data_IF_023937668507
#
_entry.id   IF_023937668507
#
_cell.length_a   1.000
_cell.length_b   1.000
_cell.length_c   1.000
_cell.angle_alpha   90.00
_cell.angle_beta   90.00
_cell.angle_gamma   90.00
#
_symmetry.space_group_name_H-M   'P 1'
#
loop_
_entity.id
_entity.type
_entity.pdbx_description
1 polymer ?
#
# COMPACT_ATOMS: atom_id res chain seq x y z
N UNK A 1 -0.82 9.22 27.83
CA UNK A 1 -1.00 9.06 26.30
C UNK A 1 -1.46 8.28 25.42
N UNK A 2 -2.10 9.02 24.62
CA UNK A 2 -3.08 8.59 23.36
C UNK A 2 -1.72 7.43 22.90
N UNK A 3 -2.77 6.43 22.19
CA UNK A 3 -2.29 5.34 21.41
C UNK A 3 -1.72 5.98 19.79
N UNK A 4 -0.32 6.19 19.46
CA UNK A 4 -0.53 6.37 17.92
C UNK A 4 -0.54 4.94 17.35
N UNK A 5 -1.51 5.62 15.75
CA UNK A 5 -1.55 4.64 14.87
C UNK A 5 -1.96 5.41 13.94
N UNK A 6 -1.02 5.02 12.45
CA UNK A 6 -1.10 5.87 10.94
C UNK A 6 -1.62 4.45 10.48
N UNK A 7 -3.34 4.79 10.23
CA UNK A 7 -3.92 4.34 9.27
C UNK A 7 -4.29 4.99 7.86
N UNK A 8 -3.46 4.02 7.20
CA UNK A 8 -3.43 4.12 5.95
C UNK A 8 -4.88 3.81 5.01
N UNK A 9 -5.52 5.34 4.92
CA UNK A 9 -7.03 5.57 4.18
C UNK A 9 -6.99 5.10 2.68
N UNK A 10 -7.42 4.28 1.92
CA UNK A 10 -7.32 4.51 0.46
C UNK A 10 -8.12 5.93 -0.16
N UNK A 11 -7.43 5.94 -1.14
CA UNK A 11 -7.56 7.50 -1.80
C UNK A 11 -9.48 7.96 -2.59
N UNK A 12 -9.76 6.97 -2.47
CA UNK A 12 -11.49 7.17 -3.08
C UNK A 12 -12.92 7.24 -2.12
N UNK A 13 -12.37 7.11 -1.01
CA UNK A 13 -13.80 7.19 -0.08
C UNK A 13 -13.71 8.66 0.82
N UNK A 14 -14.40 9.93 0.36
CA UNK A 14 -14.31 10.66 1.31
C UNK A 14 -16.30 11.27 0.41
N UNK A 15 -17.04 10.14 0.73
CA UNK A 15 -18.72 10.48 0.75
C UNK A 15 -18.77 9.55 1.88
N UNK A 16 -19.69 9.33 2.83
CA UNK A 16 -20.06 10.76 3.85
C UNK A 16 -19.89 10.64 5.27
N UNK A 17 -19.93 11.60 5.80
CA UNK A 17 -20.68 11.61 7.52
C UNK A 17 -20.90 10.40 8.06
N UNK A 18 -19.53 9.60 8.95
CA UNK A 18 -19.94 9.51 10.25
C UNK A 18 -18.68 9.07 11.43
N UNK A 19 -19.43 9.65 12.32
CA UNK A 19 -18.31 9.83 13.53
C UNK A 19 -17.73 8.39 14.40
N UNK A 20 -16.51 8.57 13.59
CA UNK A 20 -15.57 7.38 14.63
C UNK A 20 -14.31 7.45 14.97
N UNK A 21 -13.92 7.73 16.26
CA UNK A 21 -12.98 8.43 17.33
C UNK A 21 -11.58 7.34 16.90
N UNK A 22 -10.59 8.27 16.13
CA UNK A 22 -9.33 7.04 15.47
C UNK A 22 -8.53 8.18 15.08
N UNK A 23 -7.52 8.61 15.82
CA UNK A 23 -6.18 9.44 15.28
C UNK A 23 -5.73 9.02 13.90
N UNK A 24 -5.79 9.79 12.67
CA UNK A 24 -4.74 9.96 11.49
C UNK A 24 -3.42 10.29 11.58
N UNK A 25 -2.64 9.77 11.17
CA UNK A 25 -1.38 10.25 10.96
C UNK A 25 -1.99 10.71 9.06
N UNK A 26 -1.36 11.66 8.66
CA UNK A 26 -0.83 12.01 6.74
C UNK A 26 0.30 11.38 6.60
N UNK A 27 0.31 10.35 5.82
CA UNK A 27 1.30 10.10 5.26
C UNK A 27 1.28 10.86 3.43
N UNK A 28 1.86 11.90 2.71
CA UNK A 28 2.09 12.06 1.74
C UNK A 28 2.74 11.36 0.87
N UNK A 29 1.90 11.04 -0.25
CA UNK A 29 2.80 10.65 -1.39
C UNK A 29 3.02 11.61 -2.21
N UNK A 30 3.95 10.85 -2.56
CA UNK A 30 4.99 11.70 -3.82
C UNK A 30 4.13 11.72 -5.34
N UNK A 31 3.98 13.00 -5.48
CA UNK A 31 3.04 13.35 -6.50
C UNK A 31 4.37 12.96 -7.80
N UNK A 32 4.24 11.42 -8.19
CA UNK A 32 4.56 11.21 -9.79
C UNK A 32 3.90 12.10 -10.31
N UNK A 33 3.93 13.27 -11.28
CA UNK A 33 3.16 14.06 -11.36
C UNK A 33 3.92 13.65 -13.37
N UNK A 34 3.07 12.33 -13.73
CA UNK A 34 2.93 12.35 -15.26
C UNK A 34 1.80 12.75 -15.40
N UNK A 35 2.14 14.58 -15.88
CA UNK A 35 1.12 15.42 -16.75
C UNK A 35 1.82 15.00 -18.08
N UNK A 36 0.27 14.06 -18.21
CA UNK A 36 0.02 13.86 -20.07
C UNK A 36 -0.58 15.68 -20.42
N UNK A 37 0.25 15.47 -20.92
CA UNK A 37 0.24 16.98 -21.63
C UNK A 37 -0.90 16.49 -23.15
N UNK A 38 -2.11 16.46 -23.08
CA UNK A 38 -2.53 16.52 -24.29
C UNK A 38 -2.88 17.39 -24.86
N UNK A 39 -2.11 17.86 -25.63
CA UNK A 39 -2.34 18.94 -27.34
C UNK A 39 -3.03 18.51 -28.04
N UNK A 40 -4.38 19.01 -28.48
CA UNK A 40 -5.20 18.91 -29.20
C UNK A 40 -4.97 19.45 -31.03
N UNK A 41 -4.95 18.51 -31.59
CA UNK A 41 -5.18 18.78 -32.89
C UNK A 41 -6.00 19.74 -33.80
N UNK A 42 -5.78 20.95 -34.52
CA UNK A 42 -6.46 21.31 -35.70
C UNK A 42 -6.39 21.11 -37.11
N UNK A 43 -7.21 20.50 -37.55
CA UNK A 43 -7.63 20.44 -39.08
C UNK A 43 -6.61 21.14 -40.20
N UNK A 44 -7.15 20.35 -41.40
CA UNK A 44 -6.61 20.23 -43.20
C UNK A 44 -5.71 20.91 -43.27
N UNK A 45 -5.09 20.36 -44.37
CA UNK A 45 -5.68 20.07 -45.86
C UNK A 45 -4.43 19.18 -46.58
N UNK A 46 -5.72 18.55 -47.18
CA UNK A 46 -5.37 18.10 -48.96
C UNK A 46 -4.32 17.65 -49.60
N UNK A 47 -3.97 16.23 -50.19
CA UNK A 47 -4.19 16.24 -51.53
C UNK A 47 -3.41 14.95 -51.51
N UNK A 48 -4.13 13.81 -52.95
CA UNK A 48 -3.79 13.08 -53.60
C UNK A 48 -2.37 11.75 -53.14
N UNK A 49 -2.84 10.74 -52.96
CA UNK A 49 -2.27 9.41 -53.97
C UNK A 49 -3.42 8.47 -54.39
N UNK A 50 -3.47 8.33 -55.82
CA UNK A 50 -4.33 7.11 -55.87
C UNK A 50 -4.38 5.77 -55.14
N UNK A 51 -4.94 4.97 -55.34
CA UNK A 51 -5.15 3.83 -55.99
C UNK A 51 -5.19 2.68 -54.63
N UNK A 52 -5.98 1.21 -55.04
CA UNK A 52 -6.35 -0.34 -54.89
C UNK A 52 -6.58 -0.03 -53.70
N UNK A 53 -7.88 -0.98 -53.80
CA UNK A 53 -9.05 -1.63 -52.82
C UNK A 53 -8.51 -2.57 -51.55
N UNK A 54 -9.15 -2.63 -50.86
CA UNK A 54 -9.13 -3.37 -49.69
C UNK A 54 -7.74 -3.75 -49.09
N UNK A 55 -7.13 -3.57 -47.66
CA UNK A 55 -6.84 -4.40 -46.56
C UNK A 55 -7.85 -4.12 -45.40
N UNK A 56 -7.81 -4.89 -44.67
CA UNK A 56 -8.78 -5.45 -43.64
C UNK A 56 -8.46 -4.70 -42.41
N UNK A 57 -10.15 -4.91 -41.68
CA UNK A 57 -10.03 -4.00 -40.44
C UNK A 57 -8.87 -4.96 -39.45
N UNK A 58 -7.68 -4.73 -39.03
CA UNK A 58 -6.72 -5.13 -38.54
C UNK A 58 -7.70 -4.53 -36.71
N UNK A 59 -8.66 -4.70 -36.31
CA UNK A 59 -9.19 -4.57 -35.47
C UNK A 59 -7.97 -5.40 -34.27
N UNK A 60 -6.34 -4.90 -34.18
CA UNK A 60 -5.67 -5.28 -32.92
C UNK A 60 -6.24 -5.33 -31.63
N UNK A 61 -6.58 -6.03 -31.39
CA UNK A 61 -6.79 -6.54 -29.99
C UNK A 61 -5.92 -6.14 -29.08
N UNK A 62 -5.53 -4.78 -28.45
CA UNK A 62 -4.71 -4.66 -27.67
C UNK A 62 -5.26 -5.75 -26.46
N UNK A 63 -4.66 -6.54 -26.35
CA UNK A 63 -4.71 -7.65 -24.64
C UNK A 63 -3.64 -6.50 -24.42
N UNK A 64 -4.33 -5.08 -23.34
CA UNK A 64 -3.65 -4.69 -22.53
C UNK A 64 -3.41 -5.55 -21.03
N UNK A 65 -2.23 -5.86 -21.53
CA UNK A 65 -1.53 -6.61 -20.43
C UNK A 65 -1.22 -5.72 -19.25
N UNK A 66 -2.18 -5.68 -18.74
CA UNK A 66 -2.49 -5.47 -17.34
C UNK A 66 -1.21 -5.84 -16.27
N UNK A 67 -0.15 -5.57 -16.50
CA UNK A 67 0.93 -5.86 -15.55
C UNK A 67 0.21 -5.91 -14.17
N UNK A 68 -0.30 -7.23 -13.70
CA UNK A 68 -0.58 -7.50 -12.49
C UNK A 68 0.44 -7.50 -11.30
N UNK A 69 0.49 -6.22 -11.39
CA UNK A 69 1.28 -5.55 -10.08
C UNK A 69 0.40 -5.97 -9.00
N UNK A 70 1.21 -6.99 -8.02
CA UNK A 70 0.82 -7.45 -6.90
C UNK A 70 0.27 -5.66 -5.87
N UNK A 71 -1.02 -5.38 -5.73
CA UNK A 71 -1.12 -4.37 -5.27
C UNK A 71 -1.41 -4.94 -3.52
N UNK A 72 -0.96 -5.16 -3.58
CA UNK A 72 -0.04 -5.60 -1.88
C UNK A 72 0.14 -4.11 -1.55
N UNK A 73 0.16 -3.69 -0.71
CA UNK A 73 0.26 -2.38 0.48
C UNK A 73 0.25 -2.61 1.36
N UNK A 74 1.05 -1.60 2.18
CA UNK A 74 1.03 -1.61 3.91
C UNK A 74 -0.28 -0.36 3.65
N UNK A 75 -1.20 -0.89 4.87
CA UNK A 75 -2.14 -0.70 5.08
C UNK A 75 -2.30 -0.05 6.63
N UNK A 76 -1.42 -0.22 7.36
CA UNK A 76 -1.54 0.44 8.80
C UNK A 76 -0.37 -0.40 9.43
N UNK A 77 0.48 0.97 10.57
CA UNK A 77 1.38 0.76 10.86
C UNK A 77 1.06 1.09 12.70
N UNK A 78 1.33 0.76 13.57
CA UNK A 78 1.01 0.96 14.74
C UNK A 78 2.70 0.64 15.48
N UNK A 79 2.99 2.30 15.59
CA UNK A 79 3.91 2.83 16.41
C UNK A 79 4.01 3.44 18.07
N UNK A 80 5.05 3.39 18.60
CA UNK A 80 5.06 3.53 19.78
C UNK A 80 3.38 3.52 20.43
N UNK A 81 2.88 2.39 20.72
CA UNK A 81 1.80 2.01 21.62
C UNK A 81 1.64 2.65 23.15
N UNK A 82 0.91 2.95 23.81
CA UNK A 82 0.34 2.87 25.21
C UNK A 82 0.78 1.77 25.98
N UNK A 83 0.31 0.78 25.29
CA UNK A 83 0.66 -0.58 26.00
C UNK A 83 2.56 -1.04 25.68
N UNK A 84 3.12 -0.31 25.03
CA UNK A 84 4.45 -0.87 24.91
C UNK A 84 4.58 -1.66 23.62
N UNK A 85 6.08 -1.06 23.61
CA UNK A 85 6.33 -1.93 21.70
C UNK A 85 6.09 -3.29 21.36
N UNK A 86 5.86 -3.96 22.32
CA UNK A 86 5.40 -5.37 22.17
C UNK A 86 4.01 -5.73 21.16
N UNK A 87 3.36 -4.52 21.17
CA UNK A 87 1.91 -4.06 20.40
C UNK A 87 2.12 -3.28 19.19
N UNK A 88 3.47 -2.99 18.92
CA UNK A 88 3.88 -2.62 17.42
C UNK A 88 3.81 -3.80 16.25
N UNK A 89 2.99 -3.17 15.16
CA UNK A 89 3.18 -4.39 14.25
C UNK A 89 2.74 -3.13 12.71
N UNK A 90 2.99 -3.59 11.56
CA UNK A 90 2.36 -3.20 10.35
C UNK A 90 1.92 -4.52 9.58
N UNK A 91 0.58 -3.71 9.44
CA UNK A 91 -0.40 -4.74 8.75
C UNK A 91 -0.42 -4.73 6.86
N UNK A 92 -0.50 -5.47 6.07
CA UNK A 92 -0.63 -5.31 4.69
C UNK A 92 -2.06 -5.82 4.34
N UNK A 93 -1.98 -5.29 3.34
CA UNK A 93 -3.30 -5.33 2.52
C UNK A 93 -3.10 -5.96 1.13
N UNK A 94 -3.75 -6.62 0.52
CA UNK A 94 -4.10 -7.29 -0.95
C UNK A 94 -5.26 -6.44 -1.67
N UNK A 95 -4.92 -5.16 -2.03
CA UNK A 95 -5.87 -4.96 -2.82
C UNK A 95 -6.43 -5.01 -4.19
N UNK A 96 -5.50 -6.38 -4.68
CA UNK A 96 -6.00 -7.13 -5.50
C UNK A 96 -6.71 -7.98 -6.10
N UNK A 97 -7.34 -8.36 -7.17
CA UNK A 97 -8.23 -9.25 -7.75
C UNK A 97 -7.86 -10.64 -7.05
N UNK A 98 -6.54 -11.20 -7.19
CA UNK A 98 -5.67 -12.92 -6.98
C UNK A 98 -5.36 -12.76 -5.56
N UNK A 99 -5.29 -13.81 -5.35
CA UNK A 99 -4.28 -14.25 -3.99
C UNK A 99 -2.77 -13.90 -4.63
N UNK A 100 -1.76 -13.79 -3.58
CA UNK A 100 -0.19 -13.18 -4.16
C UNK A 100 0.21 -14.12 -2.76
N UNK A 101 1.12 -15.04 -2.76
CA UNK A 101 2.11 -15.98 -2.43
C UNK A 101 3.37 -14.75 -1.77
N UNK A 102 3.52 -14.11 -0.85
CA UNK A 102 4.90 -13.37 -0.34
C UNK A 102 6.09 -14.00 -0.01
N UNK A 103 5.94 -15.20 -0.35
CA UNK A 103 7.11 -16.26 0.10
C UNK A 103 8.38 -15.43 -0.69
N UNK A 104 9.55 -14.94 0.06
CA UNK A 104 11.02 -13.86 -0.43
C UNK A 104 10.82 -12.82 -0.99
N UNK A 105 9.35 -12.21 -0.39
CA UNK A 105 9.02 -10.79 0.46
C UNK A 105 10.24 -9.86 1.38
N UNK A 106 10.15 -9.19 1.59
CA UNK A 106 11.08 -8.48 2.79
C UNK A 106 10.53 -6.99 3.20
N UNK A 107 10.72 -6.93 3.93
CA UNK A 107 10.75 -5.61 4.46
C UNK A 107 11.88 -5.11 4.68
N UNK A 108 12.31 -3.75 4.59
CA UNK A 108 13.52 -2.65 4.98
C UNK A 108 13.15 -1.34 5.30
N UNK A 109 14.50 -0.91 5.53
CA UNK A 109 14.62 0.62 5.63
C UNK A 109 13.69 0.66 6.73
N UNK A 110 13.76 0.46 8.10
CA UNK A 110 13.11 0.77 9.55
C UNK A 110 12.94 -0.62 10.46
N UNK A 111 12.02 -1.28 9.92
CA UNK A 111 12.22 -3.03 10.28
C UNK A 111 13.11 -4.08 9.33
N UNK A 112 13.84 -5.51 9.75
CA UNK A 112 13.74 -6.21 9.23
C UNK A 112 13.21 -7.19 9.54
N UNK A 113 12.33 -7.81 8.38
CA UNK A 113 11.66 -9.06 8.03
C UNK A 113 11.11 -9.43 6.71
N UNK A 114 11.58 -10.69 7.00
CA UNK A 114 11.05 -11.89 5.52
C UNK A 114 10.32 -12.82 5.57
N UNK A 115 10.22 -12.82 4.75
CA UNK A 115 8.67 -14.09 4.23
C UNK A 115 9.44 -15.00 3.72
N UNK A 116 9.66 -16.09 4.76
CA UNK A 116 10.69 -17.34 4.16
C UNK A 116 10.15 -18.41 3.49
N UNK A 117 8.57 -18.39 4.54
CA UNK A 117 7.84 -19.09 3.66
C UNK A 117 6.50 -19.48 2.72
N UNK A 118 5.94 -20.24 1.91
CA UNK A 118 4.65 -19.94 1.76
C UNK A 118 4.23 -19.24 2.62
N UNK A 119 3.15 -17.64 2.23
CA UNK A 119 2.25 -17.04 3.29
C UNK A 119 1.44 -16.46 2.14
N UNK A 120 0.06 -17.29 1.74
CA UNK A 120 -0.71 -16.74 0.54
C UNK A 120 -1.30 -15.86 1.20
N UNK A 121 -1.56 -14.47 0.72
CA UNK A 121 -2.33 -13.28 0.89
C UNK A 121 -3.51 -13.49 -0.32
N UNK A 122 -5.16 -13.95 0.14
CA UNK A 122 -5.93 -13.76 -0.56
C UNK A 122 -6.40 -12.46 -1.20
N UNK A 123 -7.56 -11.86 -2.05
CA UNK A 123 -7.23 -11.18 -2.62
C UNK A 123 -8.61 -10.57 -1.80
N UNK A 124 -8.43 -9.14 -0.85
CA UNK A 124 -9.28 -8.54 -0.08
C UNK A 124 -8.74 -8.71 1.01
N UNK A 125 -7.60 -9.94 1.56
CA UNK A 125 -7.01 -10.24 2.89
C UNK A 125 -6.16 -9.36 3.77
N UNK A 126 -6.16 -9.58 4.96
CA UNK A 126 -5.48 -8.15 5.47
C UNK A 126 -4.03 -9.30 6.21
N UNK A 127 -3.11 -9.14 6.36
CA UNK A 127 -1.69 -9.89 6.98
C UNK A 127 -1.07 -8.88 7.78
N UNK A 128 -0.45 -9.33 8.91
CA UNK A 128 -0.16 -8.60 10.35
C UNK A 128 1.38 -8.66 9.97
N UNK A 129 2.35 -8.62 10.14
CA UNK A 129 3.92 -8.94 10.53
C UNK A 129 4.13 -7.64 12.41
N UNK A 130 4.00 -8.60 13.33
CA UNK A 130 4.24 -8.00 14.87
C UNK A 130 5.30 -8.17 15.21
N UNK A 131 5.57 -7.53 16.43
CA UNK A 131 6.71 -7.64 17.17
C UNK A 131 6.56 -8.68 18.21
N UNK A 132 5.37 -8.82 18.92
CA UNK A 132 4.93 -10.42 19.32
C UNK A 132 3.67 -10.21 18.99
N UNK A 133 3.55 -11.46 18.53
CA UNK A 133 2.51 -12.38 18.02
C UNK A 133 1.43 -12.59 19.21
N UNK A 134 1.64 -13.45 20.57
CA UNK A 134 1.19 -13.22 21.29
C UNK A 134 0.36 -12.45 22.35
N UNK A 135 1.38 -11.14 22.66
CA UNK A 135 1.11 -9.65 22.94
C UNK A 135 -0.27 -9.28 22.19
N UNK A 136 -0.07 -9.90 20.78
CA UNK A 136 -0.68 -8.62 19.49
C UNK A 136 -2.49 -9.39 19.80
N UNK A 137 -2.16 -10.58 20.29
CA UNK A 137 -3.48 -11.69 20.21
C UNK A 137 -3.83 -11.53 21.45
N UNK A 138 -3.22 -11.36 22.18
CA UNK A 138 -3.88 -11.92 23.79
C UNK A 138 -4.69 -10.07 24.12
N UNK A 139 -4.31 -8.99 23.74
CA UNK A 139 -4.51 -7.53 24.14
C UNK A 139 -4.98 -6.76 22.45
N UNK A 140 -5.02 -7.44 21.56
CA UNK A 140 -5.40 -6.62 20.65
C UNK A 140 -6.34 -7.48 19.78
N UNK A 141 -6.62 -8.79 20.39
CA UNK A 141 -7.79 -9.50 19.69
C UNK A 141 -7.45 -10.25 18.45
N UNK A 142 -6.35 -9.79 17.40
CA UNK A 142 -5.73 -10.41 16.26
C UNK A 142 -5.38 -11.48 16.25
N UNK A 143 -6.39 -12.38 15.38
CA UNK A 143 -6.29 -13.85 14.95
C UNK A 143 -5.26 -13.86 14.54
N UNK A 144 -4.15 -15.17 15.08
CA UNK A 144 -3.05 -15.38 15.20
C UNK A 144 -2.70 -16.06 13.73
N UNK A 145 -3.91 -16.29 13.18
CA UNK A 145 -3.94 -17.25 11.56
C UNK A 145 -3.51 -15.69 10.82
N UNK A 146 -3.78 -14.71 10.81
CA UNK A 146 -3.36 -13.32 10.47
C UNK A 146 -1.92 -12.78 10.62
N UNK A 147 -1.26 -13.58 11.71
CA UNK A 147 0.58 -12.91 11.95
C UNK A 147 1.15 -14.15 11.40
N UNK A 148 2.21 -13.24 10.39
CA UNK A 148 2.47 -13.88 9.11
C UNK A 148 4.21 -14.53 10.15
N UNK A 149 4.39 -13.27 11.20
CA UNK A 149 5.73 -14.07 12.67
C UNK A 149 5.82 -12.90 12.57
N UNK A 150 7.17 -12.58 13.83
CA UNK A 150 7.57 -11.53 14.42
C UNK A 150 8.76 -11.13 13.90
N UNK A 151 8.59 -9.16 13.97
CA UNK A 151 9.84 -8.97 12.94
C UNK A 151 11.23 -8.78 14.37
N UNK A 152 12.25 -8.89 13.64
CA UNK A 152 13.47 -8.35 14.62
C UNK A 152 13.27 -6.50 14.24
N UNK A 153 13.40 -6.29 16.09
CA UNK A 153 13.94 -5.04 16.64
C UNK A 153 12.44 -4.19 16.96
N UNK A 154 12.46 -3.07 16.29
CA UNK A 154 11.07 -1.66 16.91
C UNK A 154 10.97 -1.24 15.81
N UNK A 155 9.90 -0.55 15.69
CA UNK A 155 9.39 0.74 14.63
C UNK A 155 9.60 1.89 15.58
N UNK A 156 10.37 2.85 14.87
CA UNK A 156 11.15 4.37 15.52
C UNK A 156 9.84 5.03 16.09
N UNK A 157 9.98 5.42 17.25
CA UNK A 157 9.01 6.15 17.92
C UNK A 157 9.18 7.53 17.10
N UNK A 158 10.08 7.85 16.71
CA UNK A 158 9.98 9.37 16.04
C UNK A 158 9.58 9.34 14.84
N UNK A 159 9.77 8.10 13.81
CA UNK A 159 9.19 7.96 12.54
C UNK A 159 10.32 7.18 11.84
N UNK A 160 10.17 6.33 10.97
CA UNK A 160 11.11 5.88 9.77
C UNK A 160 10.76 5.89 8.35
N UNK A 161 11.24 5.05 7.41
CA UNK A 161 10.90 5.14 6.37
C UNK A 161 10.05 2.50 5.97
N UNK A 162 9.67 2.68 5.82
CA UNK A 162 9.09 1.44 5.04
C UNK A 162 8.76 1.00 4.15
N UNK A 163 9.87 0.09 3.59
CA UNK A 163 9.96 -0.65 2.26
C UNK A 163 10.00 -1.64 2.43
N UNK A 164 8.44 -2.10 1.18
CA UNK A 164 7.80 -3.56 1.14
C UNK A 164 8.53 -3.78 -0.33
N UNK A 165 9.10 -4.98 -0.56
CA UNK A 165 9.99 -5.24 -1.58
C UNK A 165 9.44 -7.08 -2.41
N UNK A 166 9.30 -7.37 -3.51
CA UNK A 166 8.59 -8.67 -3.88
C UNK A 166 10.04 -9.09 -4.03
N UNK A 167 9.85 -10.85 -4.42
CA UNK A 167 11.06 -11.92 -4.21
C UNK A 167 11.77 -11.31 -5.36
N UNK A 168 11.70 -10.86 -6.02
CA UNK A 168 12.26 -10.22 -7.43
C UNK A 168 13.41 -8.90 -6.60
N UNK A 169 13.02 -8.60 -5.45
CA UNK A 169 13.60 -7.15 -4.90
C UNK A 169 13.82 -5.89 -5.65
N UNK A 170 12.09 -5.63 -6.17
CA UNK A 170 11.80 -4.53 -6.30
C UNK A 170 9.98 -4.01 -5.54
N UNK A 171 11.00 -2.93 -5.20
CA UNK A 171 9.79 -2.46 -3.89
C UNK A 171 8.84 -2.15 -4.88
N UNK A 172 7.65 -3.10 -4.10
CA UNK A 172 6.45 -2.95 -4.41
C UNK A 172 5.09 -1.91 -3.32
N UNK A 173 5.58 -1.19 -2.25
CA UNK A 173 5.44 -0.33 -1.62
C UNK A 173 6.19 0.58 -0.59
N UNK A 174 6.09 1.60 -0.29
CA UNK A 174 6.84 2.34 1.15
C UNK A 174 6.14 3.36 1.90
N UNK A 175 6.22 2.70 2.82
CA UNK A 175 5.53 4.90 3.64
C UNK A 175 6.65 5.30 4.40
N UNK A 176 6.59 6.24 4.55
CA UNK A 176 7.40 6.80 5.68
C UNK A 176 6.11 7.69 6.84
N UNK A 177 6.79 7.61 7.85
CA UNK A 177 5.67 7.89 8.90
C UNK A 177 6.83 9.19 10.29
N UNK A 178 6.43 9.67 10.35
CA UNK A 178 6.93 10.50 11.67
C UNK A 178 6.16 10.97 13.12
N UNK A 179 6.48 11.43 13.73
CA UNK A 179 6.36 11.87 15.41
C UNK A 179 5.86 13.33 15.21
N UNK A 180 5.89 14.05 14.26
CA UNK A 180 5.70 15.34 14.03
C UNK A 180 4.41 15.90 13.79
N UNK A 181 3.71 16.52 14.79
CA UNK A 181 2.63 17.47 15.00
C UNK A 181 2.75 18.42 13.82
N UNK A 182 1.54 19.01 13.20
CA UNK A 182 0.70 19.80 13.76
C UNK A 182 -0.80 18.45 12.80
N UNK A 183 -1.57 18.86 14.21
CA UNK A 183 -3.14 19.03 13.91
C UNK A 183 -3.33 20.04 13.10
N UNK A 184 -4.32 20.05 12.17
CA UNK A 184 -5.19 20.91 11.79
C UNK A 184 -6.51 21.49 12.45
N UNK A 185 -6.45 22.66 13.39
CA UNK A 185 -7.46 22.89 14.36
C UNK A 185 -9.03 23.21 13.74
N UNK A 186 -9.29 23.41 12.39
CA UNK A 186 -10.48 23.92 11.46
C UNK A 186 -11.16 22.02 11.15
N UNK A 187 -10.95 21.34 11.33
CA UNK A 187 -11.80 20.22 11.46
C UNK A 187 -13.33 19.73 12.56
N UNK A 188 -13.82 20.73 12.96
CA UNK A 188 -14.63 21.46 13.70
C UNK A 188 -16.45 20.63 12.65
#
# INVERSE_FOLDING_TARGET
MQPKQARLYPWDSLQTSDRISGLAVRIQPREESCEMTSRSAPSRSAHCWPCSKSCLAAFVLTLLSTALHSQVRISEIHYNPAGGSDLEFVELHNAGGAAVDLRGWCFSGGIDFAFTRSTPLAAGAYLVVARNAAALAAELGVDPSRIAGELAGRLDDSGERLSLSDAAGRRVDGVRYDDAWPFDPSAD
#
